data_IF_954275510214
#
_entry.id   IF_954275510214
#
_cell.length_a   1.000
_cell.length_b   1.000
_cell.length_c   1.000
_cell.angle_alpha   90.00
_cell.angle_beta   90.00
_cell.angle_gamma   90.00
#
_symmetry.space_group_name_H-M   'P 1'
#
loop_
_entity.id
_entity.type
_entity.pdbx_description
1 polymer ?
#
# COMPACT_ATOMS: atom_id res chain seq x y z
N UNK A 1 3.74 10.12 -1.91
CA UNK A 1 4.70 9.24 -1.79
C UNK A 1 5.60 8.84 -2.99
N UNK A 2 4.83 9.08 -3.86
CA UNK A 2 5.32 8.32 -4.94
C UNK A 2 6.71 8.61 -5.64
N UNK A 3 7.47 8.77 -4.94
CA UNK A 3 9.33 9.49 -5.31
C UNK A 3 9.16 9.21 -6.60
N UNK A 4 9.65 9.98 -7.85
CA UNK A 4 9.39 9.99 -9.14
C UNK A 4 10.35 8.95 -9.32
N UNK A 5 11.44 9.49 -9.43
CA UNK A 5 13.40 9.16 -9.04
C UNK A 5 13.58 8.09 -8.17
N UNK A 6 12.89 7.92 -7.28
CA UNK A 6 13.31 7.25 -6.38
C UNK A 6 13.61 5.36 -6.94
N UNK A 7 14.17 4.44 -5.75
CA UNK A 7 14.15 2.97 -6.32
C UNK A 7 12.72 2.09 -7.02
N UNK A 8 13.27 1.68 -7.77
CA UNK A 8 12.52 0.64 -8.38
C UNK A 8 11.59 -0.33 -7.90
N UNK A 9 12.23 -0.89 -7.25
CA UNK A 9 11.66 -1.69 -6.23
C UNK A 9 11.24 -1.47 -4.96
N UNK A 10 10.13 -1.93 -4.72
CA UNK A 10 9.13 -1.85 -3.50
C UNK A 10 10.42 -1.99 -2.13
N UNK A 11 11.02 -3.25 -1.79
CA UNK A 11 11.71 -3.13 -0.37
C UNK A 11 12.88 -1.94 -0.54
N UNK A 12 13.53 -1.90 -1.38
CA UNK A 12 14.43 -0.75 -1.42
C UNK A 12 13.96 0.74 -0.94
N UNK A 13 12.52 0.82 -1.72
CA UNK A 13 11.94 2.53 -1.32
C UNK A 13 11.86 2.21 0.08
N UNK A 14 10.84 0.97 0.62
CA UNK A 14 10.65 1.42 1.85
C UNK A 14 11.62 1.52 2.91
N UNK A 15 12.88 0.72 2.56
CA UNK A 15 14.18 0.62 3.28
C UNK A 15 14.88 2.41 3.19
N UNK A 16 14.54 2.63 2.37
CA UNK A 16 14.79 4.18 2.27
C UNK A 16 14.17 5.06 3.19
N UNK A 17 12.81 5.20 3.11
CA UNK A 17 11.71 5.84 3.34
C UNK A 17 11.97 5.62 5.34
N UNK A 18 12.30 4.08 5.36
CA UNK A 18 12.80 4.13 6.63
C UNK A 18 14.48 4.86 7.76
N UNK A 19 14.80 4.64 6.89
CA UNK A 19 16.19 5.27 6.78
C UNK A 19 15.72 7.04 6.58
N UNK A 20 14.85 7.30 5.99
CA UNK A 20 14.67 8.93 6.09
C UNK A 20 13.98 9.27 7.53
N UNK A 21 13.45 8.31 8.05
CA UNK A 21 12.42 8.29 9.71
C UNK A 21 11.10 7.67 9.36
N UNK A 22 10.45 7.73 8.15
CA UNK A 22 9.44 7.16 8.16
C UNK A 22 9.11 5.88 8.12
N UNK A 23 7.79 5.40 9.15
CA UNK A 23 7.56 4.19 9.82
C UNK A 23 6.24 3.54 8.72
N UNK A 24 6.98 3.32 7.38
CA UNK A 24 5.62 2.50 6.49
C UNK A 24 6.11 1.13 6.54
N UNK A 25 6.91 0.69 6.82
CA UNK A 25 7.54 -0.79 6.49
C UNK A 25 7.18 -1.63 6.87
N UNK A 26 6.51 -1.33 8.33
CA UNK A 26 5.63 -2.72 9.27
C UNK A 26 4.31 -2.23 8.44
N UNK A 27 3.78 -1.84 7.90
CA UNK A 27 2.22 -1.73 7.47
C UNK A 27 1.99 -1.95 6.08
N UNK A 28 3.76 -2.37 5.23
CA UNK A 28 3.54 -3.20 3.75
C UNK A 28 4.55 -4.03 3.27
N UNK A 29 3.23 -5.32 3.26
CA UNK A 29 3.50 -6.19 3.40
C UNK A 29 3.45 -7.25 1.73
N UNK A 30 4.73 -7.92 1.22
CA UNK A 30 4.79 -8.51 0.07
C UNK A 30 3.62 -9.94 -0.28
N UNK A 31 2.85 -9.75 -0.93
CA UNK A 31 2.13 -10.40 -1.08
C UNK A 31 1.95 -11.43 -2.81
N UNK A 32 1.65 -12.56 -3.00
CA UNK A 32 1.52 -13.68 -4.03
C UNK A 32 0.34 -13.61 -4.13
N UNK A 33 -0.27 -13.83 -5.14
CA UNK A 33 -1.53 -13.66 -5.27
C UNK A 33 -2.55 -12.97 -4.60
N UNK A 34 -3.58 -13.36 -4.79
CA UNK A 34 -5.27 -12.36 -4.67
C UNK A 34 -5.42 -13.08 -3.16
N UNK A 35 -5.05 -14.50 -3.03
CA UNK A 35 -5.71 -15.01 -1.80
C UNK A 35 -4.58 -14.42 -0.33
N UNK A 36 -3.50 -14.13 -0.45
CA UNK A 36 -2.41 -13.71 0.48
C UNK A 36 -2.94 -11.83 0.50
N UNK A 37 -3.66 -11.51 -0.73
CA UNK A 37 -4.49 -10.00 -0.11
C UNK A 37 -5.49 -10.10 0.48
N UNK A 38 -6.45 -11.13 0.39
CA UNK A 38 -7.85 -11.05 1.21
C UNK A 38 -7.23 -11.00 2.56
N UNK A 39 -6.46 -12.37 3.03
CA UNK A 39 -5.75 -12.35 4.26
C UNK A 39 -5.43 -11.18 4.55
N UNK A 40 -4.50 -10.38 4.25
CA UNK A 40 -4.33 -9.37 5.27
C UNK A 40 -5.52 -8.63 5.24
N UNK A 41 -6.26 -8.18 3.88
CA UNK A 41 -7.35 -7.23 4.29
C UNK A 41 -8.17 -7.25 5.51
N UNK A 42 -8.60 -9.34 5.73
CA UNK A 42 -9.29 -9.26 6.68
C UNK A 42 -8.26 -9.14 8.09
N UNK A 43 -7.24 -9.49 8.24
CA UNK A 43 -5.97 -9.38 9.42
C UNK A 43 -6.39 -8.13 9.88
N UNK A 44 -6.34 -6.92 8.73
CA UNK A 44 -6.35 -5.51 9.31
C UNK A 44 -7.68 -5.12 9.56
N UNK A 45 -8.94 -5.44 9.25
CA UNK A 45 -9.83 -4.84 9.15
C UNK A 45 -10.57 -5.32 10.62
N UNK A 46 -10.36 -6.61 11.26
CA UNK A 46 -10.55 -7.37 12.25
C UNK A 46 -9.66 -7.16 13.31
N UNK A 47 -8.35 -6.95 13.00
CA UNK A 47 -7.41 -6.69 14.43
C UNK A 47 -6.91 -5.32 14.81
N UNK A 48 -6.76 -4.70 15.64
CA UNK A 48 -6.65 -3.98 16.52
C UNK A 48 -4.81 -2.95 15.32
N UNK A 49 -5.41 -1.78 15.02
CA UNK A 49 -4.21 -0.95 14.40
C UNK A 49 -3.89 0.48 15.57
N UNK A 50 -2.85 1.04 15.58
CA UNK A 50 -2.68 1.92 16.28
C UNK A 50 -3.29 3.39 15.62
N UNK A 51 -4.11 3.36 14.95
CA UNK A 51 -4.59 4.45 14.01
C UNK A 51 -5.92 3.51 13.19
N UNK A 52 -6.87 4.87 12.77
CA UNK A 52 -7.79 4.33 12.14
C UNK A 52 -7.51 3.99 10.70
N UNK A 53 -8.29 3.09 9.92
CA UNK A 53 -8.16 2.35 8.28
C UNK A 53 -9.33 2.17 8.05
N UNK A 54 -9.44 3.03 6.62
CA UNK A 54 -10.57 2.52 5.26
C UNK A 54 -10.89 1.59 4.83
N UNK A 55 -9.60 1.08 4.85
CA UNK A 55 -9.29 -0.21 3.22
C UNK A 55 -7.50 -0.61 3.62
N UNK A 56 -7.63 -1.09 2.69
CA UNK A 56 -5.90 -1.69 2.20
C UNK A 56 -5.60 -1.01 0.99
N UNK A 57 -4.24 -0.58 0.42
CA UNK A 57 -3.87 -0.53 -1.04
C UNK A 57 -3.10 -1.69 -1.48
N UNK A 58 -3.52 -2.15 -2.70
CA UNK A 58 -2.87 -2.73 -3.28
C UNK A 58 -1.80 -2.19 -4.62
N UNK A 59 -0.43 -2.47 -4.19
CA UNK A 59 0.93 -1.85 -5.43
C UNK A 59 1.68 -3.21 -5.93
N UNK A 60 1.52 -2.92 -7.49
CA UNK A 60 2.98 -3.85 -7.86
C UNK A 60 4.14 -3.46 -7.36
N UNK A 61 4.67 -4.34 -7.18
CA UNK A 61 6.07 -4.22 -6.64
C UNK A 61 6.97 -3.49 -7.47
N UNK A 62 6.65 -3.62 -9.26
CA UNK A 62 7.28 -3.13 -9.77
C UNK A 62 6.59 -2.18 -10.67
N UNK A 63 6.75 -0.78 -10.94
CA UNK A 63 6.01 -0.26 -11.85
C UNK A 63 6.69 0.86 -12.83
N UNK A 64 5.95 0.99 -13.78
CA UNK A 64 5.90 1.38 -14.89
C UNK A 64 6.81 3.01 -14.78
N UNK A 65 7.73 3.07 -15.98
CA UNK A 65 8.71 4.47 -15.42
C UNK A 65 7.79 5.82 -15.26
N UNK A 66 8.44 6.66 -14.60
CA UNK A 66 7.88 8.23 -14.23
C UNK A 66 7.13 8.38 -15.31
N UNK A 67 7.56 8.66 -16.71
CA UNK A 67 6.72 9.03 -17.78
C UNK A 67 5.64 8.65 -17.99
N UNK A 68 5.03 6.99 -17.11
CA UNK A 68 3.45 6.92 -16.85
C UNK A 68 3.01 8.06 -15.81
N UNK A 69 3.14 8.75 -15.07
CA UNK A 69 2.69 9.57 -14.18
C UNK A 69 2.22 10.48 -14.38
N UNK A 70 0.86 10.65 -13.41
CA UNK A 70 -0.40 11.46 -13.95
C UNK A 70 -1.42 11.81 -12.72
N UNK A 71 -2.19 12.77 -12.87
CA UNK A 71 -2.93 13.18 -11.53
C UNK A 71 -3.94 11.93 -11.63
N UNK A 72 -4.50 10.78 -12.15
CA UNK A 72 -5.52 10.40 -12.48
C UNK A 72 -4.66 9.10 -11.84
N UNK A 73 -5.66 8.07 -10.77
CA UNK A 73 -5.42 6.93 -9.99
C UNK A 73 -4.24 6.31 -11.09
N UNK A 74 -3.59 5.90 -10.53
CA UNK A 74 -2.29 4.93 -11.59
C UNK A 74 -2.81 3.35 -11.37
N UNK A 75 -2.54 3.08 -12.34
CA UNK A 75 -3.34 1.71 -13.44
C UNK A 75 -2.42 0.18 -12.50
N UNK A 76 -1.11 0.78 -11.88
CA UNK A 76 -0.32 0.16 -11.00
C UNK A 76 -1.19 -0.34 -9.27
N UNK A 77 -1.83 0.53 -8.90
CA UNK A 77 -2.25 0.98 -7.32
C UNK A 77 -3.79 0.56 -7.28
N UNK A 78 -4.57 0.05 -6.20
CA UNK A 78 -5.65 0.06 -6.02
C UNK A 78 -5.83 0.20 -5.05
N UNK A 79 -7.07 1.26 -4.66
CA UNK A 79 -7.43 1.74 -3.11
C UNK A 79 -8.92 0.06 -2.88
N UNK A 80 -8.32 -0.63 -2.10
CA UNK A 80 -9.49 -1.51 -1.31
C UNK A 80 -10.04 -1.82 -0.62
N UNK A 81 -11.52 -0.77 -0.26
CA UNK A 81 -12.11 -0.63 0.56
C UNK A 81 -12.82 -1.90 1.38
N UNK A 82 -12.59 -1.19 3.31
CA UNK A 82 -13.73 -1.92 4.10
C UNK A 82 -15.16 -1.91 3.08
N UNK A 83 -15.76 -2.19 4.14
CA UNK A 83 -17.39 -2.10 4.00
C UNK A 83 -17.82 -1.18 5.02
N UNK A 84 -19.08 -0.21 4.61
CA UNK A 84 -19.25 0.99 4.83
C UNK A 84 -19.81 1.04 6.31
N UNK A 85 -18.93 1.03 7.81
CA UNK A 85 -20.01 1.23 8.89
C UNK A 85 -20.72 2.49 9.10
N UNK A 86 -22.33 2.38 8.58
CA UNK A 86 -22.94 3.33 8.89
C UNK A 86 -22.95 3.35 10.41
N UNK A 87 -22.41 4.46 10.90
CA UNK A 87 -23.93 4.75 12.63
C UNK A 87 -24.71 4.89 12.40
N UNK A 88 -25.50 4.19 13.40
CA UNK A 88 -26.68 4.18 13.64
C UNK A 88 -27.70 5.70 14.24
#
# INVERSE_FOLDING_TARGET
WDWPDGPTQMTERLAQLTALGFETADYTHSISGQEAAAEWRERWFNGPLPFATDGVVLKQADRPSVRSWSSSPPEWAVAWKYPSQQAL
#
